data_IF_214685821538
#
_entry.id   IF_214685821538
#
_cell.length_a   1.000
_cell.length_b   1.000
_cell.length_c   1.000
_cell.angle_alpha   90.00
_cell.angle_beta   90.00
_cell.angle_gamma   90.00
#
_symmetry.space_group_name_H-M   'P 1'
#
loop_
_entity.id
_entity.type
_entity.pdbx_description
1 polymer ?
#
# COMPACT_ATOMS: atom_id res chain seq x y z
N UNK A 1 -44.06 -16.58 45.50
CA UNK A 1 -44.08 -17.61 44.20
C UNK A 1 -44.24 -16.54 42.77
N UNK A 2 -42.42 -16.85 41.81
CA UNK A 2 -42.19 -15.56 41.51
C UNK A 2 -42.47 -16.79 40.22
N UNK A 3 -42.72 -15.89 39.08
CA UNK A 3 -42.88 -16.07 37.59
C UNK A 3 -42.52 -14.96 36.73
N UNK A 4 -40.87 -15.07 36.54
CA UNK A 4 -40.16 -13.77 36.25
C UNK A 4 -40.50 -14.35 34.38
N UNK A 5 -40.71 -13.69 33.23
CA UNK A 5 -40.99 -14.25 31.87
C UNK A 5 -39.71 -13.01 31.33
N UNK A 6 -38.46 -13.91 31.23
CA UNK A 6 -37.46 -13.47 30.26
C UNK A 6 -37.82 -13.65 28.52
N UNK A 7 -38.04 -13.10 28.15
CA UNK A 7 -37.72 -12.81 26.80
C UNK A 7 -36.44 -12.65 26.30
N UNK A 8 -35.59 -14.05 26.04
CA UNK A 8 -34.66 -13.79 25.03
C UNK A 8 -34.58 -12.72 23.52
N UNK A 9 -34.27 -11.99 23.67
CA UNK A 9 -34.41 -11.53 22.10
C UNK A 9 -32.89 -11.71 21.37
N UNK A 10 -33.08 -12.87 21.26
CA UNK A 10 -31.76 -13.20 20.32
C UNK A 10 -31.85 -12.37 18.74
N UNK A 11 -30.47 -11.20 19.24
CA UNK A 11 -29.81 -10.57 18.27
C UNK A 11 -29.25 -11.16 17.19
N UNK A 12 -30.03 -12.10 16.22
CA UNK A 12 -29.14 -12.86 15.08
C UNK A 12 -28.34 -12.17 14.29
N UNK A 13 -27.01 -12.00 14.50
CA UNK A 13 -25.86 -11.06 13.86
C UNK A 13 -25.80 -11.89 12.49
N UNK A 14 -26.49 -11.30 11.52
CA UNK A 14 -26.20 -12.32 10.18
C UNK A 14 -24.80 -11.48 10.08
N UNK A 15 -23.83 -12.08 10.22
CA UNK A 15 -22.27 -12.11 9.77
C UNK A 15 -22.42 -12.94 8.34
N UNK A 16 -22.89 -12.46 7.45
CA UNK A 16 -22.79 -13.02 6.22
C UNK A 16 -21.37 -13.28 6.36
N UNK A 17 -20.27 -14.45 6.33
CA UNK A 17 -19.97 -15.42 6.13
C UNK A 17 -19.50 -15.21 4.45
N UNK A 18 -18.56 -14.07 3.81
CA UNK A 18 -18.07 -13.93 2.55
C UNK A 18 -17.43 -14.94 2.48
N UNK A 19 -17.87 -16.25 1.95
CA UNK A 19 -16.23 -17.18 1.33
C UNK A 19 -15.33 -16.45 0.52
N UNK A 20 -14.41 -15.99 0.78
CA UNK A 20 -13.39 -15.09 0.14
C UNK A 20 -12.69 -15.55 -1.19
N UNK A 21 -13.44 -16.42 -1.73
CA UNK A 21 -12.55 -17.77 -2.76
C UNK A 21 -11.80 -16.35 -3.58
N UNK A 22 -10.33 -17.03 -3.91
CA UNK A 22 -9.35 -16.33 -4.68
C UNK A 22 -9.04 -17.22 -5.85
N UNK A 23 -9.46 -17.14 -7.07
CA UNK A 23 -9.69 -17.40 -8.38
C UNK A 23 -8.51 -17.86 -8.93
N UNK A 24 -6.86 -17.34 -7.82
CA UNK A 24 -5.64 -17.49 -8.83
C UNK A 24 -4.92 -18.66 -7.88
N UNK A 25 -5.60 -19.06 -6.70
CA UNK A 25 -4.97 -20.33 -6.20
C UNK A 25 -5.13 -21.50 -6.70
N UNK A 26 -3.53 -22.26 -7.26
CA UNK A 26 -3.13 -23.43 -7.61
C UNK A 26 -2.52 -24.32 -7.22
N UNK A 27 -2.58 -25.51 -7.46
CA UNK A 27 -1.42 -26.49 -7.00
C UNK A 27 -0.24 -26.90 -7.72
N UNK A 28 0.07 -25.78 -8.19
CA UNK A 28 1.14 -25.79 -9.07
C UNK A 28 2.51 -24.90 -8.53
N UNK A 29 1.84 -24.56 -7.51
CA UNK A 29 3.13 -23.53 -6.38
C UNK A 29 3.54 -21.97 -7.55
N UNK A 30 2.56 -21.60 -8.33
CA UNK A 30 2.71 -20.23 -9.29
C UNK A 30 1.88 -19.55 -8.23
N UNK A 31 2.48 -18.24 -8.11
CA UNK A 31 2.69 -17.21 -7.49
C UNK A 31 0.87 -16.90 -8.02
N UNK A 32 -0.14 -16.17 -7.25
CA UNK A 32 -1.03 -16.17 -7.34
C UNK A 32 -1.40 -14.12 -8.27
N UNK A 33 -0.62 -13.51 -8.03
CA UNK A 33 -0.42 -12.10 -8.50
C UNK A 33 0.51 -12.06 -9.94
N UNK A 34 1.39 -13.23 -10.38
CA UNK A 34 1.60 -13.54 -11.29
C UNK A 34 0.27 -14.25 -12.46
N UNK A 35 -0.46 -15.24 -11.67
CA UNK A 35 -1.53 -15.37 -12.79
C UNK A 35 -2.56 -14.32 -12.86
N UNK A 36 -2.80 -13.56 -11.65
CA UNK A 36 -3.52 -12.80 -11.98
C UNK A 36 -3.52 -11.72 -13.07
N UNK A 37 -1.87 -11.76 -13.19
CA UNK A 37 -1.42 -10.68 -14.02
C UNK A 37 -1.50 -10.64 -15.31
N UNK A 38 -1.36 -12.20 -15.99
CA UNK A 38 -1.77 -12.74 -16.81
C UNK A 38 -3.57 -12.74 -17.25
N UNK A 39 -4.31 -13.11 -16.70
CA UNK A 39 -5.69 -13.23 -16.72
C UNK A 39 -6.33 -11.84 -17.24
N UNK A 40 -5.72 -11.11 -18.39
CA UNK A 40 -6.19 -10.04 -19.22
C UNK A 40 -7.56 -9.89 -19.06
N UNK A 41 -8.33 -11.18 -19.18
CA UNK A 41 -9.93 -11.17 -19.56
C UNK A 41 -10.96 -11.21 -18.13
N UNK A 42 -10.28 -10.73 -17.01
CA UNK A 42 -10.70 -10.46 -15.85
C UNK A 42 -10.02 -9.70 -14.61
N UNK A 43 -9.77 -8.58 -15.64
CA UNK A 43 -9.24 -7.46 -14.30
C UNK A 43 -10.21 -7.23 -13.63
N UNK A 44 -9.52 -6.41 -12.35
CA UNK A 44 -10.21 -5.98 -11.24
C UNK A 44 -9.75 -4.21 -11.82
N UNK A 45 -10.20 -3.34 -10.65
CA UNK A 45 -10.20 -1.97 -10.88
C UNK A 45 -9.67 -1.69 -9.28
N UNK A 46 -8.92 -0.66 -9.32
CA UNK A 46 -7.80 0.01 -8.15
C UNK A 46 -8.59 1.40 -8.18
N UNK A 47 -8.61 1.66 -7.34
CA UNK A 47 -8.89 3.49 -5.98
C UNK A 47 -7.83 3.85 -5.56
N UNK A 48 -6.94 4.78 -5.43
CA UNK A 48 -6.35 4.88 -4.64
C UNK A 48 -6.93 6.52 -3.98
N UNK A 49 -6.70 6.76 -2.99
CA UNK A 49 -7.08 7.91 -2.03
C UNK A 49 -6.59 9.13 -2.36
N UNK A 50 -5.29 8.77 -2.42
CA UNK A 50 -4.10 9.77 -2.92
C UNK A 50 -3.19 8.99 -3.63
N UNK A 51 -2.48 9.81 -4.64
CA UNK A 51 -1.50 9.31 -5.16
C UNK A 51 -0.17 10.36 -4.96
N UNK A 52 -0.36 11.31 -3.91
CA UNK A 52 0.83 12.54 -3.73
C UNK A 52 0.69 12.48 -2.08
N UNK A 53 1.91 12.13 -1.46
CA UNK A 53 1.60 12.40 0.15
C UNK A 53 2.80 13.08 0.50
N UNK A 54 2.46 14.40 1.04
CA UNK A 54 3.40 15.29 1.76
C UNK A 54 4.08 14.69 3.20
N UNK A 55 5.44 14.79 3.34
CA UNK A 55 5.93 14.40 4.83
C UNK A 55 6.65 15.43 5.35
N UNK A 56 6.14 16.92 4.65
CA UNK A 56 6.36 18.22 5.38
C UNK A 56 7.98 18.00 5.65
N UNK A 57 8.46 18.22 6.27
CA UNK A 57 9.82 19.08 6.70
C UNK A 57 10.67 17.77 7.54
N UNK A 58 11.86 17.24 7.49
CA UNK A 58 12.42 16.00 7.90
C UNK A 58 13.79 16.47 7.61
N UNK A 59 14.74 16.17 9.16
CA UNK A 59 16.43 16.30 8.95
C UNK A 59 16.88 15.89 8.65
N UNK A 60 17.81 15.99 7.71
CA UNK A 60 18.75 14.94 7.40
C UNK A 60 19.37 13.77 8.56
N UNK A 61 19.06 12.24 7.73
CA UNK A 61 19.35 11.91 8.41
C UNK A 61 17.76 10.80 9.45
N UNK A 62 17.11 11.57 9.59
CA UNK A 62 15.91 10.59 10.15
C UNK A 62 15.06 10.06 9.27
N UNK A 63 14.09 9.07 9.25
CA UNK A 63 13.36 8.12 8.38
C UNK A 63 12.08 8.89 8.82
N UNK A 64 11.43 8.81 7.58
CA UNK A 64 9.56 8.72 7.52
C UNK A 64 9.02 7.72 6.78
N UNK A 65 7.25 7.31 7.61
CA UNK A 65 7.13 6.69 7.26
C UNK A 65 5.63 7.05 6.69
N UNK A 66 5.47 7.16 4.92
CA UNK A 66 4.55 7.51 4.47
C UNK A 66 2.80 6.52 3.71
N UNK A 67 1.72 6.78 4.33
CA UNK A 67 1.26 5.69 3.62
C UNK A 67 0.26 6.09 2.69
N UNK A 68 -0.08 5.24 1.99
CA UNK A 68 -1.16 5.40 0.25
C UNK A 68 -2.18 4.33 0.57
N UNK A 69 -3.75 4.51 0.90
CA UNK A 69 -4.59 3.83 1.14
C UNK A 69 -5.15 3.71 -0.38
N UNK A 70 -5.79 2.83 -0.21
CA UNK A 70 -6.32 2.35 -1.78
C UNK A 70 -7.50 1.34 -1.62
N UNK A 71 -8.26 1.73 -2.28
CA UNK A 71 -9.39 0.51 -2.03
C UNK A 71 -9.61 -0.67 -3.51
N UNK A 72 -9.65 -2.14 -3.54
CA UNK A 72 -10.36 -2.83 -4.96
C UNK A 72 -11.82 -2.30 -5.03
N UNK A 73 -12.12 -1.79 -6.34
CA UNK A 73 -13.10 -1.27 -6.71
C UNK A 73 -13.67 -2.07 -7.49
N UNK A 74 -13.05 -3.03 -8.28
CA UNK A 74 -13.64 -4.48 -8.85
C UNK A 74 -14.35 -5.47 -8.26
N UNK A 75 -14.70 -6.34 -9.25
CA UNK A 75 -15.21 -7.55 -8.39
C UNK A 75 -14.48 -8.86 -8.38
N UNK A 76 -12.92 -9.11 -8.65
CA UNK A 76 -11.89 -9.61 -8.83
C UNK A 76 -10.61 -9.37 -7.82
N UNK A 77 -10.33 -10.79 -6.92
CA UNK A 77 -9.19 -10.17 -6.37
C UNK A 77 -8.15 -9.12 -6.99
N UNK A 78 -7.01 -8.47 -6.23
CA UNK A 78 -6.69 -7.61 -6.88
C UNK A 78 -5.03 -7.86 -6.13
N UNK A 79 -4.14 -7.33 -7.01
CA UNK A 79 -2.99 -7.94 -6.42
C UNK A 79 -1.75 -7.03 -7.05
N UNK A 80 -0.78 -6.18 -6.10
CA UNK A 80 0.23 -5.50 -6.45
C UNK A 80 1.11 -6.58 -6.48
N UNK A 81 1.82 -6.50 -8.27
CA UNK A 81 2.71 -7.77 -8.25
C UNK A 81 4.06 -7.56 -8.05
N UNK A 82 4.30 -5.97 -8.19
CA UNK A 82 6.07 -5.21 -8.56
C UNK A 82 5.90 -3.93 -7.97
N UNK A 83 6.49 -3.79 -6.94
CA UNK A 83 6.84 -2.16 -6.53
C UNK A 83 8.18 -1.67 -6.34
N UNK A 84 8.26 -0.65 -7.59
CA UNK A 84 9.68 -0.13 -7.25
C UNK A 84 9.94 0.87 -6.54
N UNK A 85 10.60 1.10 -6.17
CA UNK A 85 11.22 2.89 -6.01
C UNK A 85 12.25 3.81 -7.21
N UNK A 86 11.96 4.75 -7.30
CA UNK A 86 13.18 5.73 -8.16
C UNK A 86 14.56 5.71 -7.40
N UNK A 87 15.02 5.49 -5.98
CA UNK A 87 15.61 5.35 -5.35
C UNK A 87 15.96 4.31 -4.64
N UNK A 88 17.44 3.68 -3.88
CA UNK A 88 17.53 3.12 -2.64
C UNK A 88 17.14 3.68 -1.34
N UNK A 89 16.91 4.86 -1.35
CA UNK A 89 16.46 5.78 -0.26
C UNK A 89 15.07 5.81 0.51
N UNK A 90 14.34 5.18 -0.37
CA UNK A 90 12.32 4.67 -0.24
C UNK A 90 12.41 3.26 -0.28
N UNK A 91 12.04 2.77 0.87
CA UNK A 91 11.39 0.90 0.83
C UNK A 91 10.11 1.10 1.16
N UNK A 92 9.33 0.53 -0.20
CA UNK A 92 7.94 0.15 0.11
C UNK A 92 7.77 -1.36 0.80
N UNK A 93 6.53 -1.03 1.59
CA UNK A 93 6.05 -2.43 1.70
C UNK A 93 4.47 -2.36 1.80
N UNK A 94 4.03 -3.41 0.80
CA UNK A 94 2.91 -3.55 0.86
C UNK A 94 2.28 -4.88 1.24
N UNK A 95 1.08 -4.93 0.49
CA UNK A 95 0.27 -6.58 0.80
C UNK A 95 0.61 -7.44 0.06
N UNK A 96 1.08 -8.88 0.55
CA UNK A 96 1.51 -9.44 -0.43
C UNK A 96 -0.07 -10.65 -1.21
N UNK A 97 -1.44 -10.67 0.07
CA UNK A 97 -2.05 -10.86 0.13
C UNK A 97 -3.10 -10.42 -0.71
N UNK A 98 -3.97 -11.49 -1.01
CA UNK A 98 -5.22 -10.68 -1.98
C UNK A 98 -5.88 -9.66 -1.44
N UNK A 99 -6.34 -8.10 -1.84
CA UNK A 99 -7.53 -7.50 -1.70
C UNK A 99 -8.41 -7.75 -2.37
N UNK A 100 -9.78 -8.47 -1.82
CA UNK A 100 -11.08 -8.54 -2.48
C UNK A 100 -11.84 -7.63 -2.72
N UNK A 101 -12.75 -7.86 -3.69
CA UNK A 101 -13.68 -6.87 -3.53
C UNK A 101 -14.29 -6.13 -2.79
N UNK A 102 -14.35 -4.49 -2.88
CA UNK A 102 -14.96 -3.69 -1.60
C UNK A 102 -13.61 -3.22 -0.47
N UNK A 103 -12.25 -4.56 -0.82
CA UNK A 103 -11.53 -3.93 0.32
C UNK A 103 -10.52 -2.96 0.48
N UNK A 104 -10.09 -2.39 1.35
CA UNK A 104 -9.13 -1.82 1.65
C UNK A 104 -7.80 -2.09 2.21
N UNK A 105 -6.61 -1.54 1.76
CA UNK A 105 -5.35 -2.02 2.31
C UNK A 105 -4.12 -0.64 2.10
N UNK A 106 -3.57 -0.44 2.97
CA UNK A 106 -2.15 0.31 2.60
C UNK A 106 -0.86 0.24 2.50
N UNK A 107 -0.42 0.72 1.02
CA UNK A 107 1.35 0.82 1.06
C UNK A 107 1.86 1.78 1.75
N UNK A 108 2.91 0.94 2.03
CA UNK A 108 3.71 2.41 3.02
C UNK A 108 5.01 2.47 2.69
N UNK A 109 5.43 3.86 2.14
CA UNK A 109 6.93 3.94 1.54
C UNK A 109 7.92 4.61 3.33
N UNK A 110 8.91 3.67 3.56
CA UNK A 110 9.63 4.35 4.43
C UNK A 110 10.36 4.75 3.67
N UNK A 111 11.01 6.33 4.07
CA UNK A 111 12.16 6.88 3.19
C UNK A 111 13.12 7.62 4.58
N UNK A 112 14.38 6.95 4.01
CA UNK A 112 15.41 7.55 4.44
C UNK A 112 16.14 8.79 3.81
N UNK A 113 16.32 9.55 4.60
CA UNK A 113 16.68 11.22 4.55
C UNK A 113 18.52 11.76 4.37
N UNK A 114 19.07 10.72 4.64
CA UNK A 114 20.72 10.26 4.76
C UNK A 114 21.10 10.55 3.79
N UNK A 115 21.53 11.70 3.43
CA UNK A 115 22.25 12.18 2.30
C UNK A 115 21.40 13.00 0.91
N UNK A 116 20.73 12.71 1.63
CA UNK A 116 19.04 13.29 0.90
C UNK A 116 18.95 15.01 1.15
N UNK A 117 19.89 16.10 1.63
CA UNK A 117 19.31 17.35 2.16
C UNK A 117 18.48 18.10 0.72
N UNK A 118 17.47 19.03 1.04
CA UNK A 118 16.94 19.73 0.20
C UNK A 118 15.48 19.41 -0.27
N UNK A 119 14.80 19.86 -0.93
CA UNK A 119 13.37 19.40 -1.80
C UNK A 119 13.49 17.99 -2.07
N UNK A 120 12.69 17.19 -1.72
CA UNK A 120 12.25 15.65 -2.12
C UNK A 120 11.08 15.08 -3.01
N UNK A 121 11.71 14.36 -3.94
CA UNK A 121 10.16 14.05 -4.47
C UNK A 121 10.68 13.14 -4.84
N UNK A 122 10.16 11.66 -4.59
CA UNK A 122 10.42 10.43 -4.79
C UNK A 122 9.30 9.76 -5.04
N UNK A 123 9.43 8.79 -5.97
CA UNK A 123 8.51 7.94 -6.83
C UNK A 123 7.72 6.76 -6.18
N UNK A 124 6.72 6.15 -6.67
CA UNK A 124 6.98 4.66 -6.11
C UNK A 124 6.42 4.03 -7.83
N UNK A 125 6.52 3.06 -8.55
CA UNK A 125 6.18 2.21 -9.21
C UNK A 125 5.30 0.90 -9.23
N UNK A 126 4.14 1.15 -9.45
CA UNK A 126 3.04 -0.18 -9.01
C UNK A 126 2.72 -0.93 -10.35
N UNK A 127 3.07 -1.83 -10.21
CA UNK A 127 2.47 -2.93 -10.58
C UNK A 127 0.90 -3.79 -10.44
N UNK A 128 -0.14 -3.77 -11.30
CA UNK A 128 -1.35 -4.34 -10.57
C UNK A 128 -2.13 -5.30 -11.60
N UNK A 129 -2.77 -5.87 -11.17
CA UNK A 129 -3.81 -6.48 -12.62
C UNK A 129 -5.33 -6.26 -12.79
N UNK A 130 -4.96 -4.38 -12.84
CA UNK A 130 -5.82 -4.02 -13.01
C UNK A 130 -6.17 -3.14 -14.62
N UNK A 131 -7.86 -2.80 -14.84
CA UNK A 131 -7.70 -2.54 -16.29
C UNK A 131 -7.77 -1.00 -16.79
N UNK A 132 -7.79 -0.36 -15.38
CA UNK A 132 -7.71 0.90 -14.89
C UNK A 132 -6.35 1.45 -14.84
N UNK A 133 -5.73 0.89 -15.63
CA UNK A 133 -4.34 1.39 -15.59
C UNK A 133 -3.44 -0.21 -14.73
N UNK A 134 -2.14 -0.66 -15.63
CA UNK A 134 -1.80 -2.04 -15.11
C UNK A 134 -0.69 -1.08 -14.15
N UNK A 135 0.06 0.02 -14.32
CA UNK A 135 1.29 0.97 -13.68
C UNK A 135 0.54 1.86 -13.46
N UNK A 136 0.79 2.21 -11.75
CA UNK A 136 0.47 3.32 -10.87
C UNK A 136 1.72 3.95 -10.18
N UNK A 137 1.81 5.15 -10.48
CA UNK A 137 2.94 5.73 -9.77
C UNK A 137 2.37 7.21 -8.78
N UNK A 138 2.81 6.16 -7.48
CA UNK A 138 2.56 7.37 -6.68
C UNK A 138 3.90 8.48 -6.10
N UNK A 139 3.71 9.61 -5.60
CA UNK A 139 4.99 10.27 -4.72
C UNK A 139 4.74 10.67 -3.14
N UNK A 140 5.95 10.59 -3.24
CA UNK A 140 5.80 11.65 -1.65
C UNK A 140 6.94 12.83 -1.48
N UNK A 141 6.39 13.61 -1.36
CA UNK A 141 7.21 15.11 -1.18
C UNK A 141 7.61 15.92 -0.08
N UNK A 142 8.53 16.45 -0.09
CA UNK A 142 8.70 17.45 1.41
C UNK A 142 9.94 17.96 0.93
N UNK A 143 10.94 18.23 2.41
CA UNK A 143 11.98 19.28 2.53
C UNK A 143 12.92 18.66 3.40
N UNK A 144 14.00 18.52 3.11
CA UNK A 144 14.57 17.75 4.22
C UNK A 144 16.34 19.25 4.52
N UNK A 145 16.00 19.15 5.74
CA UNK A 145 16.71 20.23 6.36
C UNK A 145 17.89 19.44 6.63
N UNK A 146 19.28 20.04 5.73
CA UNK A 146 20.52 19.60 5.77
C UNK A 146 21.45 19.45 7.14
N UNK A 147 22.21 18.45 7.30
CA UNK A 147 22.65 18.52 8.95
C UNK A 147 23.66 19.45 8.97
N UNK A 148 24.20 19.96 10.22
CA UNK A 148 24.84 21.51 10.32
C UNK A 148 25.97 20.79 9.82
N UNK A 149 26.79 21.28 8.98
CA UNK A 149 28.40 20.90 8.62
C UNK A 149 28.93 21.50 9.45
N UNK A 150 29.98 20.16 10.26
CA UNK A 150 30.86 21.43 10.81
C UNK A 150 31.98 21.62 9.74
N UNK A 151 32.35 22.95 10.40
CA UNK A 151 33.71 23.48 9.64
C UNK A 151 34.56 23.14 9.25
N UNK A 152 35.01 23.43 7.38
CA UNK A 152 36.24 22.27 6.85
C UNK A 152 37.19 22.47 8.00
N UNK A 153 37.90 21.59 8.28
CA UNK A 153 39.38 21.66 9.04
C UNK A 153 40.20 22.68 7.19
N UNK A 154 40.75 23.59 7.70
CA UNK A 154 41.44 23.98 6.38
C UNK A 154 42.76 23.29 5.98
N UNK A 155 42.80 22.52 4.73
CA UNK A 155 43.95 21.49 4.62
C UNK A 155 45.42 22.37 4.52
N UNK A 156 46.09 21.71 5.51
CA UNK A 156 47.47 22.60 5.73
C UNK A 156 48.22 22.65 4.51
#
# INVERSE_FOLDING_TARGET
>A
MKRIFATAIVIACLVACRDRHNPYENKLNLRPSYLAQVDVEHYTTIQWYDTVQNFGTLKEGDSVRVKFRFKNTGKRPLFLSNIRSSCGCTVPSFPEKPIFSGEEDTLVATFNSEGHPGAARKGITITSNTNNGTVHVLYLVGNVIPRPTAPAIPKP
#
